data_IF_675425940162
#
_entry.id   IF_675425940162
#
_cell.length_a   1.000
_cell.length_b   1.000
_cell.length_c   1.000
_cell.angle_alpha   90.00
_cell.angle_beta   90.00
_cell.angle_gamma   90.00
#
_symmetry.space_group_name_H-M   'P 1'
#
loop_
_entity.id
_entity.type
_entity.pdbx_description
1 polymer ?
#
# COMPACT_ATOMS: atom_id res chain seq x y z
N UNK A 1 4.82 32.96 -24.61
CA UNK A 1 3.44 32.47 -23.35
C UNK A 1 4.12 32.22 -22.27
N UNK A 2 3.82 33.36 -21.18
CA UNK A 2 4.76 33.49 -19.88
C UNK A 2 4.40 32.27 -18.87
N UNK A 3 4.90 30.73 -18.61
CA UNK A 3 4.54 30.32 -17.44
C UNK A 3 5.17 31.09 -16.41
N UNK A 4 3.55 32.40 -16.08
CA UNK A 4 3.97 33.03 -14.34
C UNK A 4 3.05 31.93 -13.72
N UNK A 5 3.63 31.27 -13.26
CA UNK A 5 2.72 30.40 -11.70
C UNK A 5 2.30 31.62 -10.96
N UNK A 6 0.79 31.70 -10.63
CA UNK A 6 0.34 32.46 -9.75
C UNK A 6 0.13 32.33 -8.17
N UNK A 7 1.51 32.20 -7.92
CA UNK A 7 1.98 32.01 -6.63
C UNK A 7 1.98 32.73 -5.90
N UNK A 8 1.58 34.21 -5.98
CA UNK A 8 1.04 35.49 -5.18
C UNK A 8 0.15 35.46 -4.01
N UNK A 9 -0.22 34.23 -3.60
CA UNK A 9 -0.83 34.12 -2.28
C UNK A 9 -0.49 33.09 -1.44
N UNK A 10 0.50 32.40 -1.82
CA UNK A 10 1.61 31.75 -0.61
C UNK A 10 2.50 32.40 -0.36
N UNK A 11 2.58 32.92 1.19
CA UNK A 11 3.28 33.65 1.72
C UNK A 11 5.04 33.21 1.55
N UNK A 12 6.09 33.10 1.63
CA UNK A 12 7.15 32.39 1.29
C UNK A 12 7.64 31.44 2.59
N UNK A 13 7.09 31.59 3.35
CA UNK A 13 7.01 30.90 5.19
C UNK A 13 6.29 29.42 4.84
N UNK A 14 5.26 29.72 3.94
CA UNK A 14 4.46 28.50 3.51
C UNK A 14 4.89 27.66 2.83
N UNK A 15 4.90 28.21 2.12
CA UNK A 15 6.19 27.18 0.11
C UNK A 15 7.65 26.82 1.21
N UNK A 16 8.07 27.85 2.27
CA UNK A 16 9.56 27.02 2.93
C UNK A 16 9.12 25.46 4.07
N UNK A 17 7.55 26.00 4.38
CA UNK A 17 6.66 24.87 5.73
C UNK A 17 6.51 23.75 4.53
N UNK A 18 5.97 23.68 3.57
CA UNK A 18 5.83 22.90 2.86
C UNK A 18 6.60 22.20 1.89
N UNK A 19 7.78 22.55 1.46
CA UNK A 19 9.06 22.14 1.09
C UNK A 19 9.77 21.22 2.20
N UNK A 20 9.55 22.20 3.46
CA UNK A 20 10.59 20.83 4.26
C UNK A 20 9.72 20.09 4.91
N UNK A 21 8.21 20.01 4.96
CA UNK A 21 7.16 18.89 5.11
C UNK A 21 7.35 17.79 4.40
N UNK A 22 7.11 17.98 2.95
CA UNK A 22 6.66 17.39 1.54
C UNK A 22 7.49 16.15 1.78
N UNK A 23 8.51 16.05 2.05
CA UNK A 23 9.28 14.62 2.06
C UNK A 23 9.20 13.32 3.73
N UNK A 24 8.28 14.53 4.75
CA UNK A 24 7.72 13.81 5.70
C UNK A 24 6.60 13.04 5.29
N UNK A 25 5.81 13.49 4.80
CA UNK A 25 4.56 13.19 4.18
C UNK A 25 4.66 12.12 2.93
N UNK A 26 5.81 12.67 2.16
CA UNK A 26 6.01 11.01 1.19
C UNK A 26 6.97 9.79 1.82
N UNK A 27 7.54 10.18 2.88
CA UNK A 27 7.71 8.81 3.65
C UNK A 27 6.25 8.08 4.60
N UNK A 28 5.60 8.76 5.04
CA UNK A 28 4.52 8.51 5.87
C UNK A 28 3.69 7.91 5.03
N UNK A 29 3.76 8.54 3.65
CA UNK A 29 2.61 7.55 2.51
C UNK A 29 3.31 6.46 2.26
N UNK A 30 4.84 6.25 2.19
CA UNK A 30 5.41 4.93 1.78
C UNK A 30 4.87 4.02 3.26
N UNK A 31 5.01 4.60 4.40
CA UNK A 31 5.01 3.23 5.75
C UNK A 31 3.62 2.98 5.15
N UNK A 32 2.63 3.96 4.97
CA UNK A 32 1.19 3.61 5.20
C UNK A 32 1.36 2.38 3.62
N UNK A 33 1.82 2.76 2.68
CA UNK A 33 1.43 1.92 1.91
C UNK A 33 2.13 0.18 2.01
N UNK A 34 3.50 0.77 2.53
CA UNK A 34 4.28 -1.01 2.87
C UNK A 34 3.49 -1.90 4.25
N UNK A 35 2.58 -1.12 5.11
CA UNK A 35 1.53 -1.24 6.24
C UNK A 35 0.56 -1.86 4.87
N UNK A 36 0.12 -1.30 4.28
CA UNK A 36 -1.10 -2.10 3.35
C UNK A 36 -0.69 -2.96 2.78
N UNK A 37 0.80 -2.90 2.01
CA UNK A 37 0.82 -3.72 1.37
C UNK A 37 1.49 -5.17 2.20
N UNK A 38 0.64 -5.08 3.37
CA UNK A 38 1.47 -6.21 4.57
C UNK A 38 1.30 -7.91 3.99
N UNK A 39 2.49 -8.37 4.51
CA UNK A 39 2.88 -9.85 3.62
C UNK A 39 1.37 -10.62 3.72
N UNK A 40 0.47 -10.13 4.57
CA UNK A 40 -1.22 -10.95 4.75
C UNK A 40 -1.25 -10.56 2.97
N UNK A 41 -1.42 -9.39 2.96
CA UNK A 41 -2.60 -8.68 1.66
C UNK A 41 -1.54 -9.50 0.53
N UNK A 42 -1.00 -9.77 0.62
CA UNK A 42 0.24 -10.74 -0.68
C UNK A 42 0.43 -12.10 -0.87
N UNK A 43 0.28 -12.46 0.52
CA UNK A 43 -0.36 -14.17 0.60
C UNK A 43 -1.61 -14.48 0.23
N UNK A 44 -2.46 -13.29 0.96
CA UNK A 44 -3.81 -13.54 0.57
C UNK A 44 -4.25 -13.50 -1.09
N UNK A 45 -3.50 -12.68 -1.94
CA UNK A 45 -3.92 -12.81 -3.12
C UNK A 45 -2.78 -13.77 -3.81
N UNK A 46 -1.45 -14.14 -3.42
CA UNK A 46 -1.37 -15.27 -4.11
C UNK A 46 -2.29 -16.96 -3.71
N UNK A 47 -3.00 -16.54 -2.75
CA UNK A 47 -4.14 -17.61 -2.18
C UNK A 47 -4.75 -17.47 -3.18
N UNK A 48 -5.76 -16.26 -3.80
CA UNK A 48 -6.56 -15.84 -4.44
C UNK A 48 -6.51 -16.02 -5.84
N UNK A 49 -5.21 -16.02 -6.24
CA UNK A 49 -4.77 -15.79 -7.39
C UNK A 49 -4.50 -17.59 -8.47
N UNK A 50 -4.54 -18.68 -7.09
CA UNK A 50 -4.59 -19.98 -7.27
C UNK A 50 -5.88 -20.36 -8.19
N UNK A 51 -5.96 -21.01 -8.58
CA UNK A 51 -6.71 -21.52 -9.57
C UNK A 51 -7.38 -23.05 -8.53
N UNK A 52 -8.95 -23.42 -8.57
CA UNK A 52 -9.31 -23.87 -8.13
C UNK A 52 -8.86 -25.20 -8.12
N UNK A 53 -8.33 -25.76 -8.99
CA UNK A 53 -8.08 -27.08 -9.91
C UNK A 53 -6.56 -26.95 -9.33
N UNK A 54 -5.86 -26.55 -8.92
CA UNK A 54 -4.65 -26.25 -7.95
C UNK A 54 -4.61 -26.52 -6.79
N UNK A 55 -5.96 -25.56 -5.98
CA UNK A 55 -5.94 -25.39 -5.00
C UNK A 55 -6.53 -27.14 -4.38
N UNK A 56 -7.49 -27.32 -5.36
CA UNK A 56 -7.64 -29.04 -5.44
C UNK A 56 -6.45 -30.05 -5.34
N UNK A 57 -5.78 -29.86 -6.14
CA UNK A 57 -4.22 -31.13 -6.71
C UNK A 57 -3.72 -30.57 -5.39
N UNK A 58 -3.65 -29.53 -4.27
CA UNK A 58 -2.97 -29.91 -2.86
C UNK A 58 -3.40 -30.10 -1.91
N UNK A 59 -4.72 -30.61 -2.25
CA UNK A 59 -6.19 -31.04 -1.05
C UNK A 59 -6.41 -30.26 -0.32
N UNK A 60 -6.52 -28.63 -1.02
CA UNK A 60 -7.39 -27.89 0.18
C UNK A 60 -8.10 -27.43 -0.82
N UNK A 61 -9.71 -26.65 0.33
CA UNK A 61 -10.08 -25.44 0.19
C UNK A 61 -10.02 -24.43 -0.07
N UNK A 62 -10.63 -23.77 -0.98
CA UNK A 62 -9.86 -22.20 -1.03
C UNK A 62 -10.56 -21.51 0.62
N UNK A 63 -11.51 -22.14 1.32
CA UNK A 63 -11.53 -21.13 2.41
C UNK A 63 -10.68 -21.79 3.67
N UNK A 64 -10.05 -22.66 3.52
CA UNK A 64 -8.62 -23.59 4.54
C UNK A 64 -7.99 -22.47 3.82
N UNK A 65 -7.06 -22.46 2.49
CA UNK A 65 -6.30 -21.93 2.18
C UNK A 65 -6.30 -20.45 2.22
N UNK A 66 -7.15 -19.70 2.34
CA UNK A 66 -7.27 -18.32 3.06
C UNK A 66 -6.97 -18.40 4.89
N UNK A 67 -8.17 -19.69 5.65
CA UNK A 67 -7.16 -19.45 6.70
C UNK A 67 -6.14 -19.42 7.08
N UNK A 68 -5.73 -19.81 6.56
CA UNK A 68 -3.70 -20.34 6.60
C UNK A 68 -2.84 -19.49 6.50
N UNK A 69 -3.58 -18.37 5.94
CA UNK A 69 -3.06 -16.92 6.18
C UNK A 69 -3.59 -16.11 7.20
N UNK A 70 -4.25 -16.33 7.76
CA UNK A 70 -4.87 -15.39 8.76
C UNK A 70 -4.84 -16.21 10.14
N UNK A 71 -4.23 -17.73 10.14
CA UNK A 71 -3.86 -17.97 11.32
C UNK A 71 -2.36 -18.18 12.15
N UNK A 72 -1.62 -17.66 10.64
CA UNK A 72 -0.11 -17.72 11.06
C UNK A 72 0.06 -16.16 12.32
N UNK A 73 -0.34 -15.72 12.50
CA UNK A 73 -0.81 -14.38 12.91
C UNK A 73 -0.56 -14.57 15.03
N UNK A 74 -1.32 -15.91 15.40
CA UNK A 74 -1.79 -15.85 16.58
C UNK A 74 -0.86 -16.48 17.51
#
# INVERSE_FOLDING_TARGET
MSLRPDNTLITNREMLTELVLAPFYALARGIERLAESNARTQALRAVSDMTDAELKAKGLTRAEAAAMVFHHDA
#
